data_IF_641714332401
#
_entry.id   IF_641714332401
#
_cell.length_a   1.000
_cell.length_b   1.000
_cell.length_c   1.000
_cell.angle_alpha   90.00
_cell.angle_beta   90.00
_cell.angle_gamma   90.00
#
_symmetry.space_group_name_H-M   'P 1'
#
loop_
_entity.id
_entity.type
_entity.pdbx_description
1 polymer ?
#
# COMPACT_ATOMS: atom_id res chain seq x y z
N UNK A 1 7.72 7.97 -8.15
CA UNK A 1 7.32 7.19 -7.03
C UNK A 1 6.52 6.12 -6.81
N UNK A 2 7.05 4.83 -6.51
CA UNK A 2 6.02 3.87 -5.78
C UNK A 2 5.54 3.61 -4.90
N UNK A 3 5.31 2.65 -4.08
CA UNK A 3 5.19 2.39 -2.71
C UNK A 3 4.75 1.01 -2.34
N UNK A 4 5.41 0.50 -0.87
CA UNK A 4 5.63 -1.07 -0.48
C UNK A 4 4.28 -1.29 -0.46
N UNK A 5 2.91 -0.83 -0.94
CA UNK A 5 2.22 -1.34 -1.24
C UNK A 5 1.98 -2.09 -2.53
N UNK A 6 3.42 -1.90 -3.54
CA UNK A 6 3.37 -2.59 -4.56
C UNK A 6 4.50 -3.72 -4.28
N UNK A 7 4.68 -3.84 -3.07
CA UNK A 7 5.32 -5.36 -2.97
C UNK A 7 4.77 -6.48 -2.27
N UNK A 8 3.49 -5.51 -0.97
CA UNK A 8 2.52 -6.53 -0.24
C UNK A 8 1.29 -6.13 -0.35
N UNK A 9 0.14 -6.53 -0.70
CA UNK A 9 -0.78 -6.39 -1.12
C UNK A 9 -1.80 -5.82 0.22
N UNK A 10 -2.48 -4.43 0.15
CA UNK A 10 -2.79 -4.19 1.30
C UNK A 10 -4.48 -4.22 1.14
N UNK A 11 -5.22 -4.48 2.21
CA UNK A 11 -6.76 -4.80 1.82
C UNK A 11 -6.75 -3.31 1.83
N UNK A 12 -8.27 -3.31 1.00
CA UNK A 12 -9.48 -1.92 1.67
C UNK A 12 -9.11 -0.85 0.28
N UNK A 13 -7.80 -1.52 -0.17
CA UNK A 13 -6.97 -0.31 -1.29
C UNK A 13 -6.58 -0.83 -2.50
N UNK A 14 -7.46 -1.94 -3.02
CA UNK A 14 -7.33 -2.99 -4.07
C UNK A 14 -6.42 -1.58 -5.36
N UNK A 15 -7.53 -1.31 -5.28
CA UNK A 15 -6.89 -0.07 -6.93
C UNK A 15 -5.33 0.41 -6.92
N UNK A 16 -5.31 0.69 -5.71
CA UNK A 16 -4.07 1.47 -5.54
C UNK A 16 -3.17 0.51 -5.13
N UNK A 17 -3.30 -0.08 -4.47
CA UNK A 17 -1.91 -1.94 -4.64
C UNK A 17 -1.64 -1.95 -5.96
N UNK A 18 -2.43 -2.28 -6.84
CA UNK A 18 -2.61 -3.00 -7.93
C UNK A 18 -1.71 -1.73 -9.08
N UNK A 19 -1.97 -0.50 -8.75
CA UNK A 19 -1.77 0.59 -9.24
C UNK A 19 0.13 0.45 -8.72
N UNK A 20 0.02 0.30 -7.73
CA UNK A 20 1.55 0.58 -6.91
C UNK A 20 2.38 -0.91 -7.53
N UNK A 21 1.61 -2.27 -7.94
CA UNK A 21 2.87 -3.16 -8.13
C UNK A 21 2.34 -2.70 -9.78
N UNK A 22 1.98 -2.38 -10.66
CA UNK A 22 1.77 -1.91 -11.67
C UNK A 22 3.22 -1.45 -11.86
N UNK A 23 2.98 -0.30 -11.10
CA UNK A 23 4.68 0.49 -11.30
C UNK A 23 5.91 0.27 -11.24
N UNK A 24 5.94 -0.80 -10.06
CA UNK A 24 6.77 -1.35 -10.04
C UNK A 24 7.56 -2.17 -11.50
N UNK A 25 6.55 -3.13 -11.65
CA UNK A 25 6.66 -3.87 -12.82
C UNK A 25 7.56 -2.88 -13.91
N UNK A 26 6.91 -1.81 -13.78
CA UNK A 26 7.21 -0.74 -14.99
C UNK A 26 8.34 0.29 -15.07
N UNK A 27 9.03 0.11 -13.69
CA UNK A 27 10.32 0.48 -13.25
C UNK A 27 11.08 -0.57 -13.27
N UNK A 28 10.91 -1.63 -13.44
CA UNK A 28 11.60 -2.99 -13.49
C UNK A 28 12.20 -3.33 -15.26
N UNK A 29 11.03 -3.46 -15.81
CA UNK A 29 11.34 -3.30 -17.07
C UNK A 29 11.98 -2.15 -18.07
N UNK A 30 12.12 -0.92 -17.14
CA UNK A 30 12.05 0.68 -17.60
C UNK A 30 13.84 0.03 -17.39
N UNK A 31 14.45 -0.67 -16.36
CA UNK A 31 15.64 -0.80 -16.35
C UNK A 31 16.40 -1.46 -17.19
N UNK A 32 15.57 -2.79 -17.79
CA UNK A 32 16.57 -3.33 -18.84
C UNK A 32 16.49 -2.40 -20.15
N UNK A 33 15.12 -1.72 -20.61
CA UNK A 33 15.31 -0.93 -21.55
C UNK A 33 16.58 0.15 -21.70
N UNK A 34 16.28 0.88 -20.61
CA UNK A 34 16.76 2.62 -20.36
C UNK A 34 18.69 1.90 -20.48
N UNK A 35 19.00 0.87 -19.98
CA UNK A 35 20.66 0.44 -19.90
C UNK A 35 21.20 0.65 -21.26
N UNK A 36 20.80 0.48 -22.06
CA UNK A 36 21.48 0.76 -23.56
C UNK A 36 22.20 1.96 -23.80
N UNK A 37 20.96 3.04 -23.18
CA UNK A 37 21.16 4.76 -23.52
C UNK A 37 22.44 5.20 -22.05
N UNK A 38 22.69 3.95 -21.22
CA UNK A 38 23.25 4.38 -19.82
C UNK A 38 22.31 5.11 -19.07
N UNK A 39 21.21 4.97 -19.05
CA UNK A 39 20.33 5.99 -18.09
C UNK A 39 19.32 5.24 -17.00
N UNK A 40 20.16 5.09 -15.81
CA UNK A 40 19.49 4.36 -14.40
C UNK A 40 18.05 5.13 -14.61
N UNK A 41 17.25 3.85 -13.98
CA UNK A 41 15.91 4.06 -13.44
C UNK A 41 15.63 3.36 -12.11
N UNK A 42 15.10 4.39 -11.09
CA UNK A 42 15.63 3.97 -9.42
C UNK A 42 14.20 4.20 -9.22
N UNK A 43 13.64 3.24 -8.43
CA UNK A 43 12.35 3.45 -7.89
C UNK A 43 12.48 3.57 -6.28
N UNK A 44 11.56 4.71 -5.66
CA UNK A 44 11.89 4.84 -4.34
C UNK A 44 10.04 3.98 -3.93
N UNK A 45 10.28 3.06 -2.95
CA UNK A 45 9.42 2.99 -2.83
C UNK A 45 8.91 2.68 -0.81
N UNK A 46 8.18 4.43 -0.68
CA UNK A 46 7.51 4.42 1.07
C UNK A 46 6.38 3.33 1.56
N UNK A 47 6.95 3.27 2.87
CA UNK A 47 5.82 2.78 3.52
C UNK A 47 4.76 3.76 3.35
N UNK A 48 3.59 4.28 4.54
CA UNK A 48 2.20 4.51 4.52
C UNK A 48 3.28 6.07 5.38
N UNK A 49 3.32 7.66 5.15
CA UNK A 49 3.85 8.95 5.93
C UNK A 49 2.56 9.71 5.62
N UNK A 50 2.60 10.51 6.24
CA UNK A 50 1.73 11.61 6.64
C UNK A 50 1.65 12.77 5.35
N UNK A 51 1.18 12.84 4.71
CA UNK A 51 0.75 13.30 3.33
C UNK A 51 -0.99 14.04 3.11
N UNK A 52 -1.14 14.84 2.26
CA UNK A 52 -2.45 15.16 2.16
C UNK A 52 -3.82 13.26 1.39
N UNK A 53 -2.63 13.06 1.09
CA UNK A 53 -3.28 11.56 0.63
C UNK A 53 -3.75 10.85 1.98
N UNK A 54 -2.88 10.94 2.67
CA UNK A 54 -3.28 9.71 4.18
C UNK A 54 -4.09 10.65 5.10
N UNK A 55 -4.15 11.84 5.07
CA UNK A 55 -5.06 12.07 6.11
C UNK A 55 -6.49 11.57 6.02
N UNK A 56 -7.15 11.46 7.44
CA UNK A 56 -8.52 10.96 7.43
C UNK A 56 -9.25 11.39 6.83
N UNK A 57 -9.46 12.69 6.44
CA UNK A 57 -10.60 13.62 5.78
C UNK A 57 -10.73 13.38 4.04
N UNK A 58 -9.30 13.38 3.86
CA UNK A 58 -8.71 12.47 2.17
C UNK A 58 -9.64 11.36 1.74
N UNK A 59 -8.74 10.22 3.32
CA UNK A 59 -9.06 8.89 2.67
C UNK A 59 -10.55 8.69 2.88
N UNK A 60 -11.47 9.17 4.26
CA UNK A 60 -12.80 8.54 4.38
C UNK A 60 -13.84 9.33 2.69
N UNK A 61 -13.39 10.43 2.45
CA UNK A 61 -13.53 11.69 1.42
C UNK A 61 -13.75 10.37 0.13
N UNK A 62 -12.63 9.69 -0.07
CA UNK A 62 -12.42 8.86 -1.17
C UNK A 62 -13.09 7.47 -0.88
N UNK A 63 -13.02 7.11 0.05
CA UNK A 63 -14.13 5.65 0.28
C UNK A 63 -15.57 6.07 0.20
N UNK A 64 -15.85 7.21 0.64
CA UNK A 64 -17.53 7.42 0.57
C UNK A 64 -17.60 7.79 -0.88
N UNK A 65 -16.95 8.80 -1.49
CA UNK A 65 -17.24 8.36 -2.70
C UNK A 65 -16.99 7.24 -3.55
N UNK A 66 -16.49 6.11 -3.53
CA UNK A 66 -16.20 4.85 -4.03
C UNK A 66 -17.72 4.21 -3.80
N UNK A 67 -17.62 4.29 -2.66
CA UNK A 67 -19.66 3.74 -2.12
C UNK A 67 -20.91 4.36 -2.81
N UNK A 68 -20.59 5.59 -2.85
CA UNK A 68 -21.43 6.64 -3.39
C UNK A 68 -21.70 6.10 -5.27
N UNK A 69 -20.34 5.93 -5.88
CA UNK A 69 -20.20 5.33 -7.29
C UNK A 69 -20.56 4.33 -7.47
N UNK A 70 -20.54 3.39 -6.82
CA UNK A 70 -20.79 2.05 -6.43
C UNK A 70 -22.66 1.93 -7.29
N UNK A 71 -22.82 1.08 -8.05
CA UNK A 71 -24.41 0.26 -8.32
C UNK A 71 -25.15 0.12 -7.06
N UNK A 72 -26.37 0.19 -6.66
CA UNK A 72 -27.27 0.06 -5.32
C UNK A 72 -26.96 -1.82 -5.45
N UNK A 73 -27.52 -2.19 -5.98
CA UNK A 73 -27.01 -3.79 -6.09
C UNK A 73 -25.87 -4.23 -5.50
N UNK A 74 -24.78 -3.95 -6.36
CA UNK A 74 -23.15 -4.05 -5.12
C UNK A 74 -22.55 -2.90 -4.35
N UNK A 75 -23.49 -2.31 -3.25
CA UNK A 75 -23.30 -1.82 -2.23
C UNK A 75 -24.62 -2.76 -1.37
N UNK A 76 -25.71 -3.41 -1.76
CA UNK A 76 -26.50 -4.49 -1.20
C UNK A 76 -24.99 -5.55 -0.69
N UNK A 77 -25.02 -5.98 -1.94
CA UNK A 77 -24.18 -7.28 -1.95
C UNK A 77 -23.17 -7.10 -0.42
N UNK A 78 -22.36 -6.32 -0.65
CA UNK A 78 -21.38 -5.77 0.35
C UNK A 78 -21.66 -5.48 1.48
N UNK A 79 -23.54 -4.73 1.82
CA UNK A 79 -23.91 -4.42 2.91
C UNK A 79 -23.18 -3.60 4.12
N UNK A 80 -24.20 -2.31 4.68
CA UNK A 80 -24.33 -1.61 5.30
C UNK A 80 -23.17 -1.42 6.65
N UNK A 81 -22.88 -2.56 6.83
CA UNK A 81 -22.13 -3.45 8.46
C UNK A 81 -21.04 -3.14 7.78
N UNK A 82 -20.70 -4.34 7.03
CA UNK A 82 -19.61 -4.47 6.32
C UNK A 82 -18.81 -3.06 5.87
N UNK A 83 -19.58 -2.07 4.83
CA UNK A 83 -18.74 -1.31 4.28
C UNK A 83 -18.27 -0.24 5.52
N UNK A 84 -19.35 -0.09 6.70
CA UNK A 84 -19.01 0.47 8.03
C UNK A 84 -17.72 0.21 8.60
N UNK A 85 -17.86 -1.10 9.04
CA UNK A 85 -16.25 -2.00 9.32
C UNK A 85 -14.68 -1.82 8.79
N UNK A 86 -15.18 -1.77 7.14
CA UNK A 86 -14.17 -1.06 6.15
C UNK A 86 -14.09 0.00 6.45
N UNK A 87 -14.84 1.15 6.53
CA UNK A 87 -14.35 2.43 6.90
C UNK A 87 -14.07 2.73 8.13
N UNK A 88 -14.10 1.86 9.36
CA UNK A 88 -13.32 1.88 10.58
C UNK A 88 -12.22 1.64 10.66
N UNK A 89 -11.71 0.39 9.59
CA UNK A 89 -10.41 -0.28 9.59
C UNK A 89 -9.33 0.50 8.54
N UNK A 90 -9.86 1.14 7.99
CA UNK A 90 -9.44 2.05 7.09
C UNK A 90 -8.69 3.44 7.81
N UNK A 91 -9.44 3.52 9.28
CA UNK A 91 -8.85 4.88 10.16
C UNK A 91 -8.41 4.21 11.27
N UNK A 92 -8.63 2.85 11.89
CA UNK A 92 -7.99 2.51 12.91
C UNK A 92 -7.02 1.53 12.74
N UNK A 93 -6.10 1.39 11.23
CA UNK A 93 -5.12 0.82 10.86
C UNK A 93 -4.07 1.11 11.09
N UNK A 94 -2.69 0.56 10.92
CA UNK A 94 -1.11 1.89 11.08
C UNK A 94 -1.06 3.22 10.64
N UNK A 95 -0.97 4.08 11.21
CA UNK A 95 -1.24 5.39 11.62
C UNK A 95 0.07 5.85 10.51
N UNK A 96 -0.53 6.84 9.51
CA UNK A 96 1.03 7.49 8.74
C UNK A 96 2.07 7.82 9.66
N UNK A 97 3.31 7.91 9.01
CA UNK A 97 4.38 8.12 10.02
C UNK A 97 4.51 9.98 9.48
N UNK A 98 5.13 10.52 10.64
CA UNK A 98 5.08 11.42 10.83
C UNK A 98 6.00 12.43 10.37
N UNK A 99 7.45 11.63 9.77
CA UNK A 99 8.74 11.23 9.39
C UNK A 99 8.67 11.74 8.08
N UNK A 100 9.01 12.28 7.18
CA UNK A 100 8.59 12.53 5.63
C UNK A 100 10.17 12.80 5.43
N UNK A 101 11.14 13.47 6.35
CA UNK A 101 12.26 13.72 6.26
C UNK A 101 13.31 12.13 5.11
N UNK A 102 12.79 11.09 6.04
CA UNK A 102 13.13 9.35 5.41
C UNK A 102 13.28 9.51 4.02
N UNK A 103 11.69 10.11 3.21
CA UNK A 103 11.59 9.94 1.96
C UNK A 103 12.55 10.81 1.57
N UNK A 104 12.92 12.00 1.90
CA UNK A 104 13.75 13.09 1.30
C UNK A 104 15.49 12.18 1.32
N UNK A 105 15.58 11.91 2.50
CA UNK A 105 16.96 11.19 2.83
C UNK A 105 16.90 10.01 1.40
N UNK A 106 15.94 9.55 0.81
CA UNK A 106 16.42 7.98 0.14
C UNK A 106 15.91 8.96 -1.42
N UNK A 107 15.52 10.06 -1.17
CA UNK A 107 15.61 10.62 -2.97
C UNK A 107 17.01 11.69 -2.83
N UNK A 108 17.67 12.50 -1.57
CA UNK A 108 18.90 12.71 -2.30
C UNK A 108 20.35 11.62 -1.89
N UNK A 109 20.10 10.60 -1.91
CA UNK A 109 21.38 9.40 -1.76
C UNK A 109 20.65 8.85 -3.48
N UNK A 110 19.17 8.80 -3.57
CA UNK A 110 19.29 8.19 -5.08
C UNK A 110 19.71 9.44 -6.28
N UNK A 111 19.87 10.26 -5.95
CA UNK A 111 20.22 11.58 -6.75
C UNK A 111 21.86 11.75 -6.84
N UNK A 112 22.11 11.69 -5.33
CA UNK A 112 23.77 12.20 -5.22
C UNK A 112 24.87 11.34 -5.08
N UNK A 113 24.19 10.41 -5.28
CA UNK A 113 25.39 9.15 -4.99
C UNK A 113 25.67 8.80 -6.67
N UNK A 114 27.02 8.47 -6.61
CA UNK A 114 27.97 7.79 -7.69
C UNK A 114 27.25 6.48 -8.42
N UNK A 115 27.11 5.91 -7.61
CA UNK A 115 25.95 4.13 -7.44
C UNK A 115 25.23 4.18 -6.53
N UNK A 116 23.96 4.22 -7.53
CA UNK A 116 22.96 4.78 -6.28
C UNK A 116 22.08 3.20 -6.18
N UNK A 117 21.00 2.74 -5.13
CA UNK A 117 20.87 1.30 -5.62
C UNK A 117 19.53 1.76 -6.67
N UNK A 118 18.96 0.61 -6.69
CA UNK A 118 18.01 0.62 -7.87
C UNK A 118 16.35 0.93 -7.31
N UNK A 119 16.25 0.31 -5.88
CA UNK A 119 15.02 0.51 -5.19
C UNK A 119 15.74 1.00 -3.80
N UNK A 120 15.18 2.01 -3.60
CA UNK A 120 14.81 2.33 -2.28
C UNK A 120 13.46 2.46 -1.20
N UNK A 121 13.76 1.44 -0.29
CA UNK A 121 12.48 1.10 0.97
C UNK A 121 12.61 1.80 1.89
N UNK A 122 11.68 2.57 1.69
CA UNK A 122 11.62 3.54 3.02
C UNK A 122 10.47 3.33 4.07
N UNK A 123 10.94 2.80 5.00
CA UNK A 123 10.18 2.64 6.63
C UNK A 123 10.51 3.27 7.74
N UNK A 124 9.59 3.52 8.44
CA UNK A 124 8.95 4.50 9.30
C UNK A 124 10.43 3.23 10.81
N UNK A 125 10.56 2.06 10.59
CA UNK A 125 11.39 1.80 11.97
C UNK A 125 12.42 0.39 11.09
N UNK A 126 13.20 0.04 12.15
CA UNK A 126 14.05 -1.25 11.33
C UNK A 126 12.65 -2.42 11.85
N UNK A 127 12.43 -2.35 13.00
CA UNK A 127 11.44 -3.12 13.37
C UNK A 127 9.98 -3.33 12.32
N UNK A 128 9.51 -2.74 11.40
CA UNK A 128 8.80 -2.52 10.41
C UNK A 128 9.04 -2.82 9.28
N UNK A 129 10.52 -2.26 9.10
CA UNK A 129 11.07 -3.01 7.70
C UNK A 129 11.26 -4.35 7.91
N UNK A 130 11.97 -4.68 8.69
CA UNK A 130 11.79 -6.48 9.53
C UNK A 130 10.98 -7.42 8.74
N UNK A 131 9.30 -6.79 9.44
CA UNK A 131 8.22 -7.10 9.47
C UNK A 131 7.60 -7.39 7.94
N UNK A 132 7.84 -6.29 7.34
CA UNK A 132 7.55 -6.39 5.65
C UNK A 132 8.36 -7.14 5.24
N UNK A 133 9.58 -6.73 5.05
CA UNK A 133 10.72 -8.03 4.58
C UNK A 133 10.47 -9.38 4.75
N UNK A 134 10.26 -10.10 5.52
CA UNK A 134 9.38 -11.32 6.29
C UNK A 134 8.14 -11.64 5.23
N UNK A 135 6.84 -10.62 5.44
CA UNK A 135 5.62 -10.36 4.63
C UNK A 135 5.81 -10.81 2.88
N UNK A 136 6.82 -10.01 2.47
CA UNK A 136 6.92 -10.03 1.37
C UNK A 136 7.48 -11.52 0.42
N UNK A 137 8.88 -12.14 1.45
CA UNK A 137 9.26 -13.22 0.88
C UNK A 137 8.82 -14.48 1.57
N UNK A 138 7.85 -14.11 2.20
CA UNK A 138 6.45 -15.33 3.10
C UNK A 138 5.69 -15.83 1.94
N UNK A 139 5.86 -17.21 1.80
CA UNK A 139 4.95 -17.80 1.20
C UNK A 139 3.46 -17.17 0.62
N UNK A 140 2.50 -17.57 -0.24
CA UNK A 140 1.29 -16.42 -0.38
C UNK A 140 0.31 -17.06 0.82
N UNK A 141 0.41 -18.28 1.41
CA UNK A 141 -0.75 -18.74 2.63
C UNK A 141 -0.46 -18.25 3.38
N UNK A 142 0.90 -17.67 3.55
CA UNK A 142 1.25 -17.13 5.25
C UNK A 142 0.64 -16.01 5.02
N UNK A 143 1.07 -15.25 3.89
CA UNK A 143 0.60 -13.53 3.64
C UNK A 143 -0.97 -13.81 3.76
N UNK A 144 -1.90 -14.56 3.08
CA UNK A 144 -3.27 -14.99 3.12
C UNK A 144 -3.51 -15.23 5.18
N UNK A 145 -2.66 -15.65 5.71
CA UNK A 145 -3.04 -16.12 6.81
C UNK A 145 -2.87 -14.81 7.87
N UNK A 146 -1.55 -13.93 7.72
CA UNK A 146 -1.39 -12.50 8.33
C UNK A 146 -2.67 -11.92 7.73
N UNK A 147 -2.89 -11.76 6.66
CA UNK A 147 -4.11 -10.97 6.13
C UNK A 147 -5.42 -11.13 6.75
N UNK A 148 -5.48 -12.81 7.18
CA UNK A 148 -6.91 -13.16 7.68
C UNK A 148 -6.75 -13.04 9.10
N UNK A 149 -5.71 -13.25 9.76
CA UNK A 149 -5.51 -12.35 11.51
C UNK A 149 -6.01 -11.30 11.48
N UNK A 150 -5.31 -9.81 10.53
CA UNK A 150 -5.63 -8.63 10.25
C UNK A 150 -6.65 -8.59 10.59
N UNK A 151 -8.06 -8.83 9.72
CA UNK A 151 -9.33 -8.94 9.34
C UNK A 151 -9.94 -9.09 10.60
N UNK A 152 -9.36 -10.72 11.46
CA UNK A 152 -10.50 -10.90 12.91
C UNK A 152 -10.31 -10.06 13.87
N UNK A 153 -9.20 -9.17 13.83
CA UNK A 153 -8.59 -8.18 15.03
C UNK A 153 -9.40 -6.90 14.50
N UNK A 154 -9.71 -6.83 13.27
CA UNK A 154 -10.23 -5.50 12.79
C UNK A 154 -12.07 -5.65 13.01
N UNK A 155 -12.38 -7.01 13.06
CA UNK A 155 -13.67 -7.21 13.87
C UNK A 155 -14.30 -7.30 12.35
N UNK A 156 -13.75 -7.75 10.99
CA UNK A 156 -14.23 -7.86 9.66
C UNK A 156 -14.35 -9.18 9.05
N UNK A 157 -16.18 -9.33 9.40
CA UNK A 157 -16.96 -10.75 9.44
C UNK A 157 -17.41 -10.44 8.08
N UNK A 158 -17.32 -10.71 7.31
CA UNK A 158 -18.93 -10.82 6.22
C UNK A 158 -20.22 -11.91 7.04
N UNK A 159 -20.76 -11.56 7.52
CA UNK A 159 -22.12 -12.29 8.04
C UNK A 159 -22.31 -13.10 6.88
N UNK A 160 -22.39 -14.42 7.00
CA UNK A 160 -22.62 -15.60 6.58
C UNK A 160 -24.48 -15.84 6.18
N UNK A 161 -24.73 -14.84 6.28
CA UNK A 161 -26.68 -14.93 5.77
C UNK A 161 -27.11 -13.28 4.78
N UNK A 162 -26.95 -14.08 3.81
CA UNK A 162 -28.00 -13.66 2.88
C UNK A 162 -27.76 -14.49 1.22
N UNK A 163 -28.58 -15.93 1.45
CA UNK A 163 -28.91 -16.75 0.57
C UNK A 163 -29.11 -17.87 0.99
#
# INVERSE_FOLDING_TARGET
MASLAGRIAVPYIGSYTITKYALIGFSEYLRYEMDVWGIRVISIEPELFETDLTTEKNMMSRFNNAIISADEDVRKDYGEKFLRECKTALTRGIPPSPDIHKILDAVELAVCLKTPANVYKVYRSIAFAFLCNICEYCPTEFQIFIGSIYFRIMGLSKSEKAS
#
